data_IF_123090504913
#
_entry.id   IF_123090504913
#
_cell.length_a   1.000
_cell.length_b   1.000
_cell.length_c   1.000
_cell.angle_alpha   90.00
_cell.angle_beta   90.00
_cell.angle_gamma   90.00
#
_symmetry.space_group_name_H-M   'P 1'
#
loop_
_entity.id
_entity.type
_entity.pdbx_description
1 polymer ?
#
# COMPACT_ATOMS: atom_id res chain seq x y z
N UNK A 1 -18.77 -16.94 21.84
CA UNK A 1 -18.72 -17.80 20.69
C UNK A 1 -17.32 -17.36 19.54
N UNK A 2 -16.75 -18.48 19.52
CA UNK A 2 -15.19 -18.64 18.11
C UNK A 2 -16.11 -17.90 16.57
N UNK A 3 -15.34 -16.93 16.15
CA UNK A 3 -15.82 -16.74 15.06
C UNK A 3 -15.31 -17.80 13.82
N UNK A 4 -15.92 -18.66 12.96
CA UNK A 4 -16.04 -19.14 12.01
C UNK A 4 -14.53 -19.04 11.09
N UNK A 5 -13.49 -19.72 11.38
CA UNK A 5 -12.87 -19.73 10.31
C UNK A 5 -13.06 -19.76 8.78
N UNK A 6 -12.27 -18.30 8.70
CA UNK A 6 -12.72 -18.21 7.11
C UNK A 6 -11.59 -19.72 6.05
N UNK A 7 -12.37 -20.21 4.94
CA UNK A 7 -12.04 -21.14 4.10
C UNK A 7 -10.65 -21.05 3.59
N UNK A 8 -10.44 -22.50 3.80
CA UNK A 8 -8.66 -22.58 3.68
C UNK A 8 -8.24 -22.41 2.17
N UNK A 9 -6.89 -21.67 1.34
CA UNK A 9 -6.73 -21.71 0.06
C UNK A 9 -5.31 -22.00 0.15
N UNK A 10 -4.88 -22.66 -1.09
CA UNK A 10 -3.38 -23.09 -1.60
C UNK A 10 -2.76 -21.87 -2.22
N UNK A 11 -1.58 -21.44 -1.35
CA UNK A 11 -1.07 -20.03 -1.60
C UNK A 11 0.33 -20.69 -2.30
N UNK A 12 0.97 -19.83 -3.47
CA UNK A 12 1.79 -20.18 -3.92
C UNK A 12 3.16 -18.77 -3.51
N UNK A 13 4.27 -19.19 -3.04
CA UNK A 13 5.02 -18.82 -2.71
C UNK A 13 6.09 -18.21 -3.83
N UNK A 14 6.80 -17.29 -3.61
CA UNK A 14 7.84 -16.91 -5.03
C UNK A 14 8.72 -17.60 -5.60
N UNK A 15 9.31 -19.03 -4.12
CA UNK A 15 10.33 -20.07 -4.14
C UNK A 15 9.39 -21.24 -5.09
N UNK A 16 8.37 -21.42 -4.98
CA UNK A 16 7.47 -22.34 -5.98
C UNK A 16 6.53 -22.95 -4.69
N UNK A 17 7.47 -22.39 -3.61
CA UNK A 17 6.79 -23.97 -2.10
C UNK A 17 5.18 -23.24 -2.17
N UNK A 18 3.96 -24.79 -1.66
CA UNK A 18 2.65 -24.20 -1.40
C UNK A 18 2.88 -24.17 -0.40
N UNK A 19 1.92 -22.97 0.43
CA UNK A 19 1.47 -23.49 1.92
C UNK A 19 -0.13 -23.10 1.89
N UNK A 20 -0.54 -23.49 3.33
CA UNK A 20 -1.97 -23.41 3.31
C UNK A 20 -2.73 -21.94 3.79
N UNK A 21 -2.76 -21.01 3.26
CA UNK A 21 -3.69 -19.60 4.20
C UNK A 21 -5.19 -19.85 4.38
N UNK A 22 -5.76 -18.38 4.42
CA UNK A 22 -7.02 -18.80 4.58
C UNK A 22 -7.46 -17.55 4.15
N UNK A 23 -8.82 -17.76 2.99
CA UNK A 23 -9.61 -16.32 2.33
C UNK A 23 -10.25 -15.76 3.20
N UNK A 24 -9.93 -14.53 3.18
CA UNK A 24 -10.43 -13.55 4.41
C UNK A 24 -11.82 -12.81 3.44
N UNK A 25 -11.25 -12.13 2.31
CA UNK A 25 -12.33 -11.33 1.38
C UNK A 25 -11.76 -11.65 0.00
N UNK A 26 -12.42 -11.08 -0.67
CA UNK A 26 -12.13 -11.22 -2.48
C UNK A 26 -12.33 -9.58 -2.77
N UNK A 27 -11.14 -9.32 -3.55
CA UNK A 27 -11.85 -7.86 -3.82
C UNK A 27 -11.37 -7.70 -5.47
N UNK A 28 -12.94 -7.22 -5.91
CA UNK A 28 -12.93 -7.24 -7.49
C UNK A 28 -12.67 -5.47 -7.88
N UNK A 29 -11.30 -5.95 -9.10
CA UNK A 29 -10.67 -4.36 -9.45
C UNK A 29 -11.32 -4.52 -11.06
N UNK A 30 -10.44 -3.69 -11.40
CA UNK A 30 -10.91 -3.30 -13.21
C UNK A 30 -9.85 -4.07 -13.53
N UNK A 31 -8.77 -4.10 -13.14
CA UNK A 31 -7.85 -5.37 -13.56
C UNK A 31 -7.90 -6.76 -13.00
N UNK A 32 -8.97 -7.10 -12.51
CA UNK A 32 -8.98 -8.28 -11.88
C UNK A 32 -8.80 -8.85 -10.53
N UNK A 33 -8.76 -9.93 -9.96
CA UNK A 33 -9.25 -9.82 -8.54
C UNK A 33 -8.17 -10.06 -7.57
N UNK A 34 -8.22 -9.14 -6.62
CA UNK A 34 -7.36 -9.72 -5.33
C UNK A 34 -7.98 -10.15 -4.29
N UNK A 35 -7.21 -11.20 -3.46
CA UNK A 35 -7.60 -12.45 -2.68
C UNK A 35 -7.07 -11.30 -1.19
N UNK A 36 -7.40 -11.54 -0.24
CA UNK A 36 -6.66 -11.17 0.90
C UNK A 36 -6.43 -11.84 1.71
N UNK A 37 -5.86 -12.79 2.02
CA UNK A 37 -5.38 -13.91 2.33
C UNK A 37 -4.25 -13.72 3.76
N UNK A 38 -5.08 -14.68 5.00
CA UNK A 38 -4.20 -14.77 6.22
C UNK A 38 -3.67 -16.08 6.13
N UNK A 39 -2.44 -15.73 6.01
CA UNK A 39 -0.85 -16.49 6.36
C UNK A 39 -1.22 -16.53 7.93
N UNK A 40 -1.02 -17.95 8.20
CA UNK A 40 -0.24 -18.52 9.89
C UNK A 40 1.14 -18.13 10.10
N UNK A 41 1.26 -17.54 11.25
CA UNK A 41 2.51 -16.67 11.40
C UNK A 41 2.83 -16.79 13.00
N UNK A 42 4.03 -16.85 13.46
CA UNK A 42 4.07 -17.10 14.52
C UNK A 42 4.88 -15.53 15.16
N UNK A 43 4.34 -14.95 16.37
CA UNK A 43 5.15 -13.75 16.54
C UNK A 43 5.69 -14.05 18.39
N UNK A 44 6.57 -13.15 18.38
CA UNK A 44 7.74 -13.08 19.68
C UNK A 44 6.56 -12.04 20.68
N UNK A 45 6.39 -12.76 21.60
CA UNK A 45 5.72 -11.90 22.71
C UNK A 45 7.12 -11.57 24.05
N UNK A 46 6.72 -10.31 24.48
CA UNK A 46 7.59 -9.96 25.71
C UNK A 46 9.21 -9.73 24.60
N UNK A 47 10.18 -10.08 25.34
CA UNK A 47 11.53 -9.77 25.13
C UNK A 47 11.49 -11.25 24.68
N UNK A 48 12.98 -10.98 24.22
CA UNK A 48 13.48 -12.08 23.39
C UNK A 48 13.63 -13.32 24.77
N UNK A 49 13.09 -14.83 23.78
CA UNK A 49 13.45 -15.78 24.07
C UNK A 49 12.01 -15.95 25.44
N UNK A 50 10.88 -15.17 25.25
CA UNK A 50 9.97 -15.20 26.51
C UNK A 50 8.87 -16.35 26.29
N UNK A 51 8.52 -15.75 24.41
CA UNK A 51 7.56 -16.82 24.04
C UNK A 51 7.46 -16.71 22.77
N UNK A 52 6.73 -17.98 22.00
CA UNK A 52 6.34 -17.10 20.75
C UNK A 52 4.48 -17.32 20.63
N UNK A 53 3.73 -16.69 20.08
CA UNK A 53 2.56 -17.33 20.05
C UNK A 53 1.74 -16.93 18.55
N UNK A 54 1.01 -17.60 18.63
CA UNK A 54 -0.14 -17.73 17.22
C UNK A 54 -0.17 -16.23 17.03
N UNK A 55 0.11 -16.23 15.34
CA UNK A 55 -0.16 -14.87 14.58
C UNK A 55 -0.78 -14.82 13.32
N UNK A 56 -1.60 -14.22 12.66
CA UNK A 56 -1.89 -13.64 11.07
C UNK A 56 -1.41 -12.68 10.27
N UNK A 57 -0.53 -12.75 9.41
CA UNK A 57 -0.02 -11.86 8.49
C UNK A 57 -1.20 -11.91 7.46
N UNK A 58 -1.44 -10.57 7.15
CA UNK A 58 -2.44 -10.71 5.95
C UNK A 58 -1.84 -10.06 4.46
N UNK A 59 -2.32 -10.44 3.88
CA UNK A 59 -1.81 -10.14 2.35
C UNK A 59 -2.41 -10.58 1.36
N UNK A 60 -2.55 -9.12 0.59
CA UNK A 60 -3.15 -8.98 -0.65
C UNK A 60 -2.48 -9.88 -1.70
N UNK A 61 -3.24 -10.98 -2.57
CA UNK A 61 -2.45 -11.97 -3.62
C UNK A 61 -3.02 -12.28 -4.83
N UNK A 62 -2.66 -12.44 -6.15
CA UNK A 62 -3.57 -12.42 -7.03
C UNK A 62 -4.16 -13.98 -7.15
N UNK A 63 -4.86 -14.09 -8.28
CA UNK A 63 -5.43 -15.44 -8.41
C UNK A 63 -4.28 -16.53 -8.95
N UNK A 64 -2.99 -15.68 -9.50
CA UNK A 64 -1.72 -16.06 -10.03
C UNK A 64 -1.07 -17.17 -8.77
N UNK A 65 -1.55 -16.65 -8.15
CA UNK A 65 -0.68 -17.21 -6.84
C UNK A 65 -1.38 -17.90 -5.96
N UNK A 66 -2.38 -17.54 -5.72
CA UNK A 66 -3.67 -18.77 -4.56
C UNK A 66 -4.47 -19.56 -5.71
N UNK A 67 -4.60 -20.60 -4.88
CA UNK A 67 -5.69 -21.66 -6.01
C UNK A 67 -6.57 -22.10 -5.10
N UNK A 68 -8.04 -22.23 -4.67
CA UNK A 68 -9.11 -23.10 -4.24
C UNK A 68 -8.60 -24.22 -4.08
N UNK A 69 -9.28 -25.03 -2.61
CA UNK A 69 -8.87 -26.58 -2.65
C UNK A 69 -10.49 -27.09 -2.70
N UNK A 70 -10.61 -28.38 -3.47
CA UNK A 70 -11.44 -28.71 -3.87
C UNK A 70 -12.38 -29.80 -2.66
N UNK A 71 -13.38 -29.22 -2.68
CA UNK A 71 -14.84 -29.78 -1.61
C UNK A 71 -14.97 -28.63 -0.71
N UNK A 72 -13.76 -27.45 -0.38
CA UNK A 72 -14.28 -25.90 0.19
C UNK A 72 -15.10 -25.10 -0.40
N UNK A 73 -15.94 -25.20 0.67
CA UNK A 73 -17.37 -23.98 0.14
C UNK A 73 -16.72 -22.20 0.46
N UNK A 74 -16.89 -21.51 -0.49
CA UNK A 74 -16.19 -20.44 -0.20
C UNK A 74 -17.52 -19.28 -0.76
N UNK A 75 -18.48 -19.48 -0.68
CA UNK A 75 -19.59 -18.88 -0.85
C UNK A 75 -20.27 -18.02 0.06
N UNK A 76 -19.32 -17.86 1.46
CA UNK A 76 -19.66 -16.79 2.38
C UNK A 76 -18.43 -15.97 2.90
N UNK A 77 -17.36 -16.04 1.46
CA UNK A 77 -16.13 -14.84 1.54
C UNK A 77 -16.71 -13.99 0.81
N UNK A 78 -16.71 -12.68 1.96
CA UNK A 78 -17.09 -11.41 1.56
C UNK A 78 -16.35 -10.85 -0.11
N UNK A 79 -17.06 -9.96 -0.56
CA UNK A 79 -16.67 -9.73 -2.07
C UNK A 79 -17.14 -8.38 -2.00
N UNK A 80 -15.41 -7.60 -2.04
CA UNK A 80 -15.29 -5.96 -2.12
C UNK A 80 -15.52 -5.29 -3.95
N UNK A 81 -16.54 -4.62 -4.39
CA UNK A 81 -16.11 -4.00 -5.46
C UNK A 81 -15.28 -2.73 -5.24
N UNK A 82 -13.87 -2.54 -5.66
CA UNK A 82 -13.23 -1.62 -5.52
C UNK A 82 -13.75 -0.69 -7.12
N UNK A 83 -13.60 0.60 -6.56
CA UNK A 83 -13.63 1.41 -7.64
C UNK A 83 -12.65 1.63 -9.03
N UNK A 84 -12.65 1.83 -10.15
CA UNK A 84 -11.80 1.51 -11.24
C UNK A 84 -11.49 3.12 -10.45
N UNK A 85 -10.26 2.97 -10.22
CA UNK A 85 -9.61 4.34 -10.21
C UNK A 85 -9.77 5.80 -10.96
N UNK A 86 -9.94 6.59 -11.17
CA UNK A 86 -10.34 7.89 -12.05
C UNK A 86 -9.34 7.60 -13.17
N UNK A 87 -9.24 7.46 -14.37
CA UNK A 87 -8.40 7.35 -15.09
C UNK A 87 -7.38 8.84 -15.53
N UNK A 88 -6.56 8.68 -14.75
CA UNK A 88 -5.00 9.50 -14.97
C UNK A 88 -4.14 8.34 -14.73
N UNK A 89 -3.62 7.52 -15.65
CA UNK A 89 -2.70 6.48 -14.52
C UNK A 89 -1.21 7.16 -14.25
N UNK A 90 -0.92 7.24 -12.86
CA UNK A 90 0.04 7.72 -12.38
C UNK A 90 0.83 6.39 -12.86
N UNK A 91 2.08 7.09 -13.46
CA UNK A 91 2.98 6.09 -13.68
C UNK A 91 3.58 5.43 -13.11
N UNK A 92 3.69 3.41 -13.29
CA UNK A 92 4.06 2.51 -11.96
C UNK A 92 5.61 3.09 -11.57
N UNK A 93 5.83 3.85 -11.82
CA UNK A 93 7.17 4.76 -11.34
C UNK A 93 6.42 5.78 -10.09
N UNK A 94 6.81 5.44 -8.76
CA UNK A 94 6.51 6.13 -7.91
C UNK A 94 7.27 8.06 -8.37
N UNK A 95 6.69 8.53 -8.89
CA UNK A 95 7.41 10.08 -9.22
C UNK A 95 6.68 11.01 -8.30
N UNK A 96 7.28 12.10 -7.81
CA UNK A 96 7.07 13.34 -7.41
C UNK A 96 7.11 14.46 -8.23
N UNK A 97 6.61 15.50 -7.75
CA UNK A 97 6.24 16.43 -8.65
C UNK A 97 6.70 18.01 -7.75
N UNK A 98 7.48 19.29 -7.37
CA UNK A 98 8.09 19.83 -6.37
C UNK A 98 7.34 20.96 -6.71
N UNK A 99 6.48 21.72 -5.99
CA UNK A 99 5.99 23.35 -6.03
C UNK A 99 6.57 23.97 -5.13
N UNK A 100 6.94 25.19 -5.60
CA UNK A 100 7.65 26.13 -5.45
C UNK A 100 6.17 27.17 -4.72
N UNK A 101 6.62 27.41 -3.44
CA UNK A 101 6.23 28.23 -3.03
C UNK A 101 6.42 29.77 -2.83
N UNK A 102 5.84 30.87 -3.21
CA UNK A 102 6.83 32.25 -2.95
C UNK A 102 5.97 33.15 -2.38
N UNK A 103 6.74 34.03 -1.70
CA UNK A 103 5.28 34.88 -1.42
C UNK A 103 5.20 35.99 -2.06
N UNK A 104 4.12 36.94 -1.69
CA UNK A 104 4.05 38.71 -2.61
C UNK A 104 5.08 39.06 -3.08
N UNK A 105 5.88 39.38 -2.23
CA UNK A 105 7.21 40.14 -2.52
C UNK A 105 8.46 39.03 -3.39
N UNK A 106 8.17 38.27 -3.92
CA UNK A 106 8.86 37.04 -4.27
C UNK A 106 10.21 36.20 -4.07
N UNK A 107 9.99 36.46 -2.48
CA UNK A 107 10.84 35.73 -1.48
C UNK A 107 10.41 33.93 -1.47
N UNK A 108 10.65 33.13 -1.29
CA UNK A 108 10.85 31.68 -1.16
C UNK A 108 9.84 32.01 0.49
N UNK A 109 8.57 30.95 0.07
CA UNK A 109 8.13 31.00 1.27
C UNK A 109 7.82 29.71 1.71
N UNK A 110 7.97 28.23 0.94
CA UNK A 110 8.44 26.90 1.34
C UNK A 110 8.06 26.04 -0.21
N UNK A 111 7.89 24.52 0.57
CA UNK A 111 8.25 23.60 -0.74
C UNK A 111 6.80 22.98 -0.76
N UNK A 112 5.83 22.61 -1.81
CA UNK A 112 5.16 21.15 -1.58
C UNK A 112 5.61 19.83 -2.78
N UNK A 113 5.65 18.78 -1.77
CA UNK A 113 5.90 17.93 -2.66
C UNK A 113 4.41 16.86 -3.21
N UNK A 114 4.30 16.93 -4.35
CA UNK A 114 3.16 16.38 -4.70
C UNK A 114 3.46 15.35 -5.22
N UNK A 115 2.58 14.38 -5.95
CA UNK A 115 2.50 13.25 -6.56
C UNK A 115 2.15 13.65 -7.45
N UNK A 116 3.24 13.15 -8.45
CA UNK A 116 3.34 12.93 -10.27
C UNK A 116 1.86 12.85 -10.93
N UNK A 117 1.40 14.11 -11.49
CA UNK A 117 0.35 14.52 -12.25
C UNK A 117 -0.90 14.78 -11.00
N UNK A 118 -0.82 15.29 -9.46
CA UNK A 118 -1.77 15.29 -8.67
C UNK A 118 -1.80 17.01 -9.22
N UNK A 119 -3.56 17.25 -9.62
CA UNK A 119 -4.19 18.48 -9.99
C UNK A 119 -4.06 19.87 -9.54
N UNK A 120 -3.49 19.65 -8.01
CA UNK A 120 -2.80 21.10 -7.11
C UNK A 120 -1.86 21.11 -7.37
N UNK A 121 -0.63 20.15 -8.30
CA UNK A 121 0.33 20.62 -8.72
C UNK A 121 0.14 21.62 -9.88
N UNK A 122 0.80 22.81 -10.15
CA UNK A 122 0.91 23.41 -11.04
C UNK A 122 2.05 22.41 -12.19
N UNK A 123 0.76 22.49 -13.39
CA UNK A 123 1.46 21.91 -14.63
C UNK A 123 2.80 22.09 -15.04
N UNK A 124 3.66 21.52 -15.25
CA UNK A 124 4.98 21.51 -15.70
C UNK A 124 5.90 20.99 -14.78
N UNK A 125 6.04 20.88 -13.64
CA UNK A 125 6.86 20.40 -12.12
C UNK A 125 7.53 18.90 -12.83
N UNK A 126 9.00 19.57 -12.78
CA UNK A 126 9.88 18.40 -13.32
C UNK A 126 9.54 16.95 -12.44
N UNK A 127 9.30 15.70 -13.32
CA UNK A 127 9.26 14.39 -12.03
C UNK A 127 10.66 14.31 -11.52
N UNK A 128 10.41 13.60 -10.23
CA UNK A 128 11.34 13.49 -9.35
C UNK A 128 11.38 12.11 -8.80
N UNK A 129 12.33 11.43 -9.00
CA UNK A 129 12.18 9.85 -8.33
C UNK A 129 12.53 10.11 -6.34
N UNK A 130 12.40 8.83 -5.98
CA UNK A 130 12.20 9.21 -3.86
C UNK A 130 13.53 9.74 -3.56
N UNK A 131 14.77 9.57 -3.62
CA UNK A 131 15.64 10.02 -3.13
C UNK A 131 15.32 12.08 -3.20
N UNK A 132 15.13 12.19 -4.55
CA UNK A 132 14.78 13.38 -4.43
C UNK A 132 13.56 14.15 -4.13
N UNK A 133 12.98 13.29 -4.17
CA UNK A 133 11.48 14.06 -3.32
C UNK A 133 11.93 14.02 -2.02
N UNK A 134 12.68 12.85 -0.97
CA UNK A 134 12.75 12.81 0.07
C UNK A 134 13.91 14.22 0.49
N UNK A 135 14.82 14.52 -0.64
CA UNK A 135 15.58 15.69 -0.53
C UNK A 135 14.83 16.92 -0.29
N UNK A 136 13.93 17.48 -1.07
CA UNK A 136 12.91 18.08 -1.19
C UNK A 136 12.17 18.61 0.07
N UNK A 137 11.93 17.13 0.82
CA UNK A 137 11.50 17.49 2.24
C UNK A 137 11.80 17.56 3.14
N UNK A 138 13.44 17.73 3.12
CA UNK A 138 14.05 18.24 4.06
C UNK A 138 14.75 19.89 4.15
N UNK A 139 13.93 20.40 3.30
CA UNK A 139 14.10 22.06 2.80
C UNK A 139 13.23 22.38 4.08
N UNK A 140 13.58 23.60 4.56
CA UNK A 140 13.15 24.75 6.04
C UNK A 140 12.04 25.05 4.42
N UNK A 141 10.32 24.90 5.67
CA UNK A 141 9.03 25.24 5.35
C UNK A 141 8.50 23.59 4.18
N UNK A 142 9.57 22.96 4.11
CA UNK A 142 8.79 22.22 3.04
C UNK A 142 7.52 21.26 3.66
N UNK A 143 6.65 20.40 2.64
CA UNK A 143 5.95 19.76 3.31
C UNK A 143 5.11 18.71 2.29
N UNK A 144 4.88 17.55 2.66
CA UNK A 144 4.15 16.75 1.57
C UNK A 144 2.34 17.59 0.80
N UNK A 145 2.08 16.98 -0.20
CA UNK A 145 0.85 17.72 -0.37
C UNK A 145 -0.22 16.64 0.33
N UNK A 146 -1.06 17.26 0.64
CA UNK A 146 -2.14 16.62 2.12
C UNK A 146 -3.44 15.87 0.93
N UNK A 147 -3.68 15.93 -0.09
CA UNK A 147 -4.67 16.44 -0.66
C UNK A 147 -4.23 15.12 -2.06
N UNK A 148 -3.12 14.34 -2.03
CA UNK A 148 -2.76 13.35 -2.80
C UNK A 148 -2.04 12.58 -2.32
N UNK A 149 -1.95 11.44 -2.44
CA UNK A 149 -0.65 10.28 -1.39
C UNK A 149 0.44 10.44 -1.37
N UNK A 150 1.16 11.49 -2.08
CA UNK A 150 2.62 12.17 -1.31
C UNK A 150 2.70 11.82 -0.01
N UNK A 151 2.09 12.55 1.32
CA UNK A 151 2.18 12.87 2.38
C UNK A 151 2.22 11.23 3.26
N UNK A 152 1.16 10.42 2.74
CA UNK A 152 1.10 9.06 2.96
C UNK A 152 2.36 7.68 2.65
N UNK A 153 3.21 8.07 1.28
CA UNK A 153 3.71 7.29 0.56
C UNK A 153 4.93 7.80 1.32
N UNK A 154 5.47 8.97 1.91
CA UNK A 154 6.63 9.89 1.91
C UNK A 154 6.76 9.50 3.62
N UNK A 155 5.73 9.78 4.00
CA UNK A 155 6.09 9.30 5.42
C UNK A 155 6.18 8.34 5.86
N UNK A 156 6.19 7.13 5.13
CA UNK A 156 6.81 6.04 5.41
C UNK A 156 8.54 5.54 5.64
N UNK A 157 8.74 6.71 4.80
CA UNK A 157 10.62 7.12 4.70
C UNK A 157 10.96 8.07 5.21
N UNK A 158 10.07 8.65 5.87
CA UNK A 158 10.63 9.50 7.21
C UNK A 158 10.89 9.21 8.64
N UNK A 159 11.85 9.10 9.36
CA UNK A 159 12.02 9.13 10.50
C UNK A 159 11.10 9.35 11.42
N UNK A 160 10.37 8.62 12.14
CA UNK A 160 8.82 9.01 13.12
C UNK A 160 9.69 9.84 14.06
N UNK A 161 9.24 11.07 14.20
CA UNK A 161 9.76 12.04 15.46
C UNK A 161 9.33 11.93 16.47
#
# INVERSE_FOLDING_TARGET
MAEPLPPPVRVLLPDGQAMTGYLRAQHQTPSGWLLLVGLPSWRNVGTQGEGVEPGEYRVLLTTGQVSPIEGVDYSGVEVHRLPAAPSAAPSPRWAWSVQRLRRPDGRPAGTVVHEYGCEDSPGGAHELNLDQALAALEREGARACKECAAAEVLGRFLPSS
#
